data_IF_917096814389
#
_entry.id   IF_917096814389
#
_cell.length_a   1.000
_cell.length_b   1.000
_cell.length_c   1.000
_cell.angle_alpha   90.00
_cell.angle_beta   90.00
_cell.angle_gamma   90.00
#
_symmetry.space_group_name_H-M   'P 1'
#
loop_
_entity.id
_entity.type
_entity.pdbx_description
1 polymer ?
#
# COMPACT_ATOMS: atom_id res chain seq x y z
N UNK A 1 13.30 12.77 8.92
CA UNK A 1 13.13 11.84 10.50
C UNK A 1 11.29 11.76 9.96
N UNK A 2 11.19 10.53 10.25
CA UNK A 2 10.11 9.42 10.01
C UNK A 2 9.47 10.02 11.13
N UNK A 3 7.75 10.49 10.50
CA UNK A 3 6.83 11.45 11.42
C UNK A 3 6.08 10.42 11.88
N UNK A 4 5.80 9.14 11.82
CA UNK A 4 5.18 8.02 12.15
C UNK A 4 5.16 7.41 13.24
N UNK A 5 4.29 7.20 14.46
CA UNK A 5 4.19 6.61 15.53
C UNK A 5 4.28 5.28 15.46
N UNK A 6 4.08 4.40 14.32
CA UNK A 6 4.30 3.03 14.22
C UNK A 6 5.45 2.30 14.24
N UNK A 7 5.12 0.77 14.56
CA UNK A 7 6.85 0.25 15.18
C UNK A 7 7.48 -0.52 13.55
N UNK A 8 6.46 -0.59 12.45
CA UNK A 8 6.89 -0.84 11.24
C UNK A 8 6.57 -0.27 10.18
N UNK A 9 7.63 0.29 9.36
CA UNK A 9 7.63 0.99 8.47
C UNK A 9 8.13 0.24 7.00
N UNK A 10 7.17 0.23 5.63
CA UNK A 10 7.47 0.28 4.44
C UNK A 10 7.85 1.07 3.62
N UNK A 11 8.82 1.67 3.14
CA UNK A 11 8.73 2.57 2.18
C UNK A 11 9.34 1.98 0.73
N UNK A 12 7.53 2.41 -0.11
CA UNK A 12 7.13 2.38 -1.36
C UNK A 12 8.71 2.67 -2.42
N UNK A 13 8.73 1.74 -3.40
CA UNK A 13 9.50 2.00 -4.21
C UNK A 13 10.76 2.82 -3.81
N UNK A 14 11.66 2.70 -3.31
CA UNK A 14 12.52 3.55 -3.04
C UNK A 14 13.95 3.55 -4.33
N UNK A 15 13.37 2.19 -5.52
CA UNK A 15 14.02 2.33 -6.66
C UNK A 15 13.26 3.93 -7.67
N UNK A 16 12.12 3.46 -7.64
CA UNK A 16 11.15 4.42 -8.51
C UNK A 16 10.85 5.90 -8.22
N UNK A 17 10.70 5.82 -6.69
CA UNK A 17 10.52 7.53 -6.15
C UNK A 17 11.67 7.94 -5.66
N UNK A 18 12.80 6.95 -5.47
CA UNK A 18 14.18 7.42 -4.77
C UNK A 18 14.07 8.02 -3.18
N UNK A 19 12.89 7.76 -2.98
CA UNK A 19 12.15 8.61 -1.45
C UNK A 19 11.36 10.17 -1.40
N UNK A 20 11.15 10.76 -2.92
CA UNK A 20 10.58 11.86 -2.68
C UNK A 20 9.10 11.72 -3.34
N UNK A 21 8.51 10.33 -3.15
CA UNK A 21 7.55 10.28 -3.72
C UNK A 21 6.62 10.38 -4.92
N UNK A 22 5.26 9.68 -5.24
CA UNK A 22 4.59 9.71 -6.32
C UNK A 22 4.50 11.04 -7.07
N UNK A 23 4.64 11.92 -6.68
CA UNK A 23 4.39 13.02 -7.52
C UNK A 23 2.65 13.15 -8.02
N UNK A 24 1.83 13.27 -6.99
CA UNK A 24 0.62 13.02 -7.84
C UNK A 24 0.43 12.10 -8.87
N UNK A 25 1.08 11.10 -8.79
CA UNK A 25 0.95 10.50 -10.16
C UNK A 25 0.58 8.87 -9.47
N UNK A 26 -0.85 8.25 -10.08
CA UNK A 26 -1.38 7.43 -9.67
C UNK A 26 -0.49 5.76 -10.10
N UNK A 27 0.17 5.81 -10.99
CA UNK A 27 0.92 4.73 -11.89
C UNK A 27 2.51 4.67 -11.40
N UNK A 28 3.24 5.81 -10.90
CA UNK A 28 3.87 5.63 -10.27
C UNK A 28 3.95 5.62 -8.42
N UNK A 29 2.74 5.45 -7.90
CA UNK A 29 2.59 4.70 -6.57
C UNK A 29 1.88 3.26 -7.01
N UNK A 30 1.29 2.39 -7.87
CA UNK A 30 1.09 1.87 -8.50
C UNK A 30 2.53 0.45 -8.62
N UNK A 31 3.26 1.24 -9.53
CA UNK A 31 4.61 0.20 -9.31
C UNK A 31 5.72 0.52 -8.45
N UNK A 32 5.32 1.66 -7.73
CA UNK A 32 6.33 1.81 -5.90
C UNK A 32 5.82 0.44 -5.46
N UNK A 33 4.53 0.11 -5.38
CA UNK A 33 4.05 -0.62 -4.37
C UNK A 33 4.29 -2.07 -5.03
N UNK A 34 3.80 -2.16 -6.28
CA UNK A 34 4.17 -3.59 -7.19
C UNK A 34 5.89 -3.93 -7.09
N UNK A 35 7.31 -3.07 -6.76
CA UNK A 35 7.83 -3.29 -6.30
C UNK A 35 8.44 -3.83 -5.12
N UNK A 36 7.71 -3.28 -3.69
CA UNK A 36 7.66 -3.81 -2.70
C UNK A 36 6.50 -4.68 -2.32
N UNK A 37 6.25 -4.94 -2.99
CA UNK A 37 4.72 -6.28 -2.87
C UNK A 37 5.34 -7.37 -1.48
N UNK A 38 6.50 -7.73 -1.88
CA UNK A 38 7.25 -8.83 -0.95
C UNK A 38 7.66 -8.71 -0.03
N UNK A 39 8.33 -7.46 0.27
CA UNK A 39 8.52 -6.74 1.50
C UNK A 39 7.38 -6.56 2.44
N UNK A 40 6.06 -5.97 1.88
CA UNK A 40 4.56 -5.99 2.51
C UNK A 40 3.62 -7.08 3.21
N UNK A 41 4.52 -8.84 1.98
CA UNK A 41 3.73 -9.69 2.20
C UNK A 41 4.60 -10.43 3.43
N UNK A 42 6.11 -10.07 3.75
CA UNK A 42 6.30 -10.24 4.74
C UNK A 42 6.01 -9.69 5.94
N UNK A 43 5.84 -8.67 5.76
CA UNK A 43 5.23 -7.75 7.05
C UNK A 43 4.53 -8.12 7.59
N UNK A 44 3.19 -8.53 6.99
CA UNK A 44 1.66 -9.46 6.64
C UNK A 44 1.41 -10.80 7.11
N UNK A 45 3.12 -11.49 7.20
CA UNK A 45 3.09 -12.96 7.44
C UNK A 45 2.59 -13.12 8.76
N UNK A 46 0.78 -14.49 9.34
CA UNK A 46 1.42 -14.54 10.66
C UNK A 46 -0.35 -13.55 11.10
N UNK A 47 -0.45 -12.73 9.81
CA UNK A 47 -1.88 -11.51 10.40
C UNK A 47 -2.86 -12.52 9.53
N UNK A 48 -4.07 -12.37 10.40
CA UNK A 48 -5.55 -12.91 9.79
C UNK A 48 -5.93 -11.81 9.09
N UNK A 49 -6.17 -10.20 9.28
CA UNK A 49 -6.68 -9.45 8.78
C UNK A 49 -5.88 -8.37 8.65
N UNK A 50 -6.36 -7.10 7.74
CA UNK A 50 -5.14 -6.13 7.05
C UNK A 50 -6.40 -5.36 6.58
N UNK A 51 -6.45 -4.33 7.32
CA UNK A 51 -7.11 -2.91 6.82
C UNK A 51 -6.22 -2.03 5.98
N UNK A 52 -6.39 -1.67 4.61
CA UNK A 52 -6.00 -0.92 3.81
C UNK A 52 -6.34 0.58 4.09
N UNK A 53 -6.14 1.43 4.15
CA UNK A 53 -6.41 2.62 4.48
C UNK A 53 -5.76 3.82 3.72
N UNK A 54 -6.51 4.48 2.54
CA UNK A 54 -5.73 5.10 1.96
C UNK A 54 -6.69 6.67 1.52
N UNK A 55 -5.65 7.44 1.71
CA UNK A 55 -6.62 8.99 0.66
C UNK A 55 -6.54 8.97 -0.81
N UNK A 56 -7.91 8.94 -1.21
CA UNK A 56 -7.87 9.17 -2.99
C UNK A 56 -7.56 10.19 -3.28
N UNK A 57 -6.90 10.67 -4.27
CA UNK A 57 -6.55 11.83 -4.99
C UNK A 57 -5.25 12.24 -5.05
N UNK A 58 -4.39 11.85 -4.36
CA UNK A 58 -2.64 11.71 -4.27
C UNK A 58 -2.33 10.69 -5.58
N UNK A 59 -1.02 10.48 -5.67
CA UNK A 59 -0.42 9.75 -6.18
C UNK A 59 0.65 8.38 -5.54
N UNK A 60 1.05 8.31 -4.35
CA UNK A 60 1.11 6.93 -3.90
C UNK A 60 0.07 6.02 -3.22
N UNK A 61 -1.04 6.85 -2.60
CA UNK A 61 -2.15 6.39 -1.85
C UNK A 61 -3.13 5.55 -2.72
N UNK A 62 -3.23 6.51 -3.87
CA UNK A 62 -4.25 5.84 -5.21
C UNK A 62 -4.07 5.26 -5.96
N UNK A 63 -2.49 4.97 -6.11
CA UNK A 63 -1.55 3.45 -7.15
C UNK A 63 -1.57 2.35 -5.70
N UNK A 64 -1.36 2.44 -4.32
CA UNK A 64 -0.48 1.28 -4.02
C UNK A 64 -1.84 0.75 -3.42
N UNK A 65 -2.68 1.50 -3.17
CA UNK A 65 -3.71 0.91 -2.07
C UNK A 65 -4.27 -0.24 -2.82
N UNK A 66 -4.46 -0.24 -3.58
CA UNK A 66 -5.48 -1.31 -4.49
C UNK A 66 -4.33 -2.48 -5.11
N UNK A 67 -3.03 -2.21 -5.33
CA UNK A 67 -2.51 -3.20 -5.42
C UNK A 67 -2.18 -4.25 -4.36
N UNK A 68 -1.82 -3.66 -2.76
CA UNK A 68 -1.73 -4.65 -1.19
C UNK A 68 -3.33 -4.99 -1.38
N UNK A 69 -4.67 -3.96 -1.54
CA UNK A 69 -5.96 -4.94 -1.11
C UNK A 69 -6.06 -5.72 -2.60
N UNK A 70 -5.34 -5.95 -3.69
CA UNK A 70 -5.87 -7.38 -4.58
C UNK A 70 -4.60 -8.22 -4.21
N UNK A 71 -3.46 -8.20 -3.36
CA UNK A 71 -3.03 -9.14 -2.79
C UNK A 71 -3.22 -9.64 -1.70
N UNK A 72 -4.36 -9.52 -0.94
CA UNK A 72 -5.08 -9.63 0.31
C UNK A 72 -6.70 -10.34 0.01
N UNK A 73 -7.09 -10.18 -1.81
CA UNK A 73 -8.60 -10.70 -1.72
C UNK A 73 -8.79 -11.84 -1.71
N UNK A 74 -10.08 -12.28 -1.05
CA UNK A 74 -10.24 -13.98 -0.80
C UNK A 74 -10.41 -14.50 -2.14
N UNK A 75 -10.31 -13.95 -3.00
CA UNK A 75 -10.44 -14.33 -4.83
C UNK A 75 -9.26 -14.83 -5.00
N UNK A 76 -8.15 -14.02 -4.86
CA UNK A 76 -6.71 -14.30 -4.72
C UNK A 76 -6.57 -15.74 -3.66
N UNK A 77 -6.31 -16.63 -3.54
CA UNK A 77 -6.06 -17.27 -2.14
C UNK A 77 -4.93 -17.38 -2.08
N UNK A 78 -4.35 -16.57 -1.33
CA UNK A 78 -3.21 -15.69 -1.40
C UNK A 78 -2.41 -17.13 -0.14
N UNK A 79 -0.86 -17.59 -0.06
CA UNK A 79 -0.26 -18.01 0.42
C UNK A 79 -0.29 -18.42 1.71
N UNK A 80 -0.71 -17.50 2.38
CA UNK A 80 -0.83 -16.73 3.95
C UNK A 80 -2.05 -16.47 4.29
N UNK A 81 -3.06 -16.88 3.91
CA UNK A 81 -4.22 -16.90 4.34
C UNK A 81 -4.78 -15.90 5.42
N UNK A 82 -4.54 -14.67 5.03
CA UNK A 82 -5.36 -13.40 5.50
C UNK A 82 -5.79 -12.31 4.65
N UNK A 83 -6.61 -11.40 5.17
CA UNK A 83 -7.73 -10.92 4.21
C UNK A 83 -7.49 -9.36 4.05
N UNK A 84 -7.60 -8.58 2.99
CA UNK A 84 -7.66 -7.10 2.96
C UNK A 84 -8.81 -6.53 2.98
N UNK A 85 -8.86 -5.54 3.57
CA UNK A 85 -10.17 -5.04 4.00
C UNK A 85 -9.91 -3.57 3.31
N UNK A 86 -10.42 -2.99 1.93
CA UNK A 86 -9.97 -2.08 2.00
C UNK A 86 -10.88 -0.89 2.09
N UNK A 87 -10.06 0.27 2.51
CA UNK A 87 -11.23 1.73 2.97
C UNK A 87 -10.41 2.71 2.35
N UNK A 88 -11.11 3.01 0.83
CA UNK A 88 -10.31 4.24 0.62
C UNK A 88 -11.15 5.59 0.81
N UNK A 89 -11.06 6.93 0.77
CA UNK A 89 -11.66 7.76 1.32
C UNK A 89 -11.29 8.86 0.37
N UNK A 90 -12.19 9.48 0.10
CA UNK A 90 -11.73 10.34 -0.88
C UNK A 90 -11.34 11.44 0.00
N UNK A 91 -10.30 12.11 -0.19
CA UNK A 91 -9.61 13.35 -0.35
C UNK A 91 -11.22 14.71 -0.51
N UNK A 92 -11.56 15.09 0.20
CA UNK A 92 -12.64 16.50 -0.07
C UNK A 92 -11.42 17.29 -0.72
N UNK A 93 -12.28 17.92 -2.10
CA UNK A 93 -11.61 18.90 -2.92
C UNK A 93 -11.36 20.51 -1.58
N UNK A 94 -10.43 20.60 -1.00
CA UNK A 94 -10.55 22.20 -0.48
C UNK A 94 -10.44 22.96 -1.42
#
# INVERSE_FOLDING_TARGET
MSISKVPRLVQLGPTVTEGLGAGSLADIGQAAADESIDEIMDHLDGMHMCFVTAGMGGGTGTGAAPVIARAGSPLSCNRNGWFAAPIFENAEPT
#
